data_IF_620561702124
#
_entry.id   IF_620561702124
#
_cell.length_a   1.000
_cell.length_b   1.000
_cell.length_c   1.000
_cell.angle_alpha   90.00
_cell.angle_beta   90.00
_cell.angle_gamma   90.00
#
_symmetry.space_group_name_H-M   'P 1'
#
loop_
_entity.id
_entity.type
_entity.pdbx_description
1 polymer ?
#
# COMPACT_ATOMS: atom_id res chain seq x y z
N UNK A 1 15.07 11.90 5.44
CA UNK A 1 13.69 11.10 4.97
C UNK A 1 14.52 10.20 4.98
N UNK A 2 14.56 8.58 5.67
CA UNK A 2 14.84 7.86 6.33
C UNK A 2 14.92 6.90 4.55
N UNK A 3 15.59 5.85 4.16
CA UNK A 3 15.63 5.48 3.07
C UNK A 3 14.25 4.36 2.56
N UNK A 4 13.38 4.05 4.27
CA UNK A 4 12.44 3.32 4.83
C UNK A 4 11.17 4.30 4.19
N UNK A 5 11.08 5.45 4.47
CA UNK A 5 10.11 5.91 4.69
C UNK A 5 10.02 6.88 3.27
N UNK A 6 11.05 6.44 2.25
CA UNK A 6 10.81 6.78 0.94
C UNK A 6 10.48 5.05 0.09
N UNK A 7 10.62 4.53 0.38
CA UNK A 7 10.23 3.16 0.26
C UNK A 7 8.61 2.92 0.59
N UNK A 8 8.25 2.91 1.82
CA UNK A 8 6.61 3.44 2.17
C UNK A 8 5.65 4.18 1.20
N UNK A 9 6.63 5.46 0.82
CA UNK A 9 5.87 6.48 0.36
C UNK A 9 5.47 6.04 -1.36
N UNK A 10 6.55 5.18 -1.60
CA UNK A 10 6.67 4.94 -3.05
C UNK A 10 5.27 3.12 -3.36
N UNK A 11 5.53 2.86 -2.09
CA UNK A 11 4.56 1.45 -2.42
C UNK A 11 2.99 2.01 -1.89
N UNK A 12 2.68 3.01 -1.16
CA UNK A 12 1.48 3.63 -1.16
C UNK A 12 1.12 4.71 -1.87
N UNK A 13 1.88 4.97 -2.99
CA UNK A 13 1.43 5.78 -3.89
C UNK A 13 1.07 4.16 -5.37
N UNK A 14 1.66 3.46 -5.20
CA UNK A 14 1.48 2.01 -6.15
C UNK A 14 0.09 1.62 -5.55
N UNK A 15 0.11 1.38 -5.20
CA UNK A 15 -1.37 0.82 -3.94
C UNK A 15 -2.82 1.74 -4.53
N UNK A 16 -2.54 3.04 -4.76
CA UNK A 16 -3.18 3.74 -4.53
C UNK A 16 -3.83 3.83 -6.27
N UNK A 17 -2.73 3.31 -7.18
CA UNK A 17 -2.88 3.55 -8.43
C UNK A 17 -3.81 1.99 -8.89
N UNK A 18 -3.07 0.86 -8.52
CA UNK A 18 -3.95 -0.53 -8.08
C UNK A 18 -4.90 -0.41 -7.53
N UNK A 19 -5.50 0.10 -6.98
CA UNK A 19 -7.38 0.59 -6.17
C UNK A 19 -8.10 1.33 -6.94
N UNK A 20 -7.42 2.41 -7.70
CA UNK A 20 -8.19 2.90 -8.60
C UNK A 20 -8.51 2.08 -9.74
N UNK A 21 -7.55 1.30 -10.32
CA UNK A 21 -7.87 0.82 -11.53
C UNK A 21 -8.75 -0.70 -11.49
N UNK A 22 -8.55 -0.70 -10.12
CA UNK A 22 -9.54 -2.33 -9.80
C UNK A 22 -10.83 -1.30 -9.59
N UNK A 23 -10.99 0.08 -8.90
CA UNK A 23 -12.37 0.22 -8.78
C UNK A 23 -13.37 0.71 -10.05
N UNK A 24 -12.34 1.32 -10.90
CA UNK A 24 -12.45 1.43 -12.63
C UNK A 24 -13.19 0.34 -13.17
N UNK A 25 -12.21 -1.22 -13.02
CA UNK A 25 -12.89 -2.60 -13.79
C UNK A 25 -13.99 -2.81 -12.77
N UNK A 26 -14.31 -2.81 -11.57
CA UNK A 26 -15.08 -3.44 -11.17
C UNK A 26 -16.80 -2.25 -11.36
N UNK A 27 -16.76 -1.53 -11.26
CA UNK A 27 -18.08 -0.71 -12.00
C UNK A 27 -18.17 -0.59 -13.19
N UNK A 28 -17.09 -1.08 -14.47
CA UNK A 28 -17.37 -1.90 -15.57
C UNK A 28 -17.38 -3.17 -15.94
N UNK A 29 -18.02 -3.73 -14.47
CA UNK A 29 -18.11 -5.24 -14.79
C UNK A 29 -17.19 -6.24 -15.49
N UNK A 30 -15.67 -5.86 -15.51
CA UNK A 30 -14.53 -6.03 -16.10
C UNK A 30 -13.30 -6.69 -14.89
N UNK A 31 -14.28 -6.91 -13.80
CA UNK A 31 -12.91 -6.87 -12.77
C UNK A 31 -12.90 -8.68 -12.64
N UNK A 32 -11.68 -9.21 -12.65
CA UNK A 32 -11.42 -10.48 -12.69
C UNK A 32 -10.64 -10.70 -11.89
N UNK A 33 -10.98 -12.34 -11.89
CA UNK A 33 -9.82 -13.34 -10.00
C UNK A 33 -8.33 -12.31 -10.10
N UNK A 34 -7.86 -12.84 -11.52
CA UNK A 34 -6.42 -12.40 -11.52
C UNK A 34 -5.74 -11.06 -10.84
N UNK A 35 -7.02 -10.36 -11.21
CA UNK A 35 -7.02 -8.29 -10.29
C UNK A 35 -6.95 -8.37 -9.56
N UNK A 36 -8.30 -9.19 -8.73
CA UNK A 36 -8.12 -8.99 -7.33
C UNK A 36 -7.23 -9.63 -6.53
N UNK A 37 -6.75 -11.02 -7.23
CA UNK A 37 -5.58 -11.51 -5.95
C UNK A 37 -4.47 -10.41 -6.50
N UNK A 38 -4.21 -10.01 -7.32
CA UNK A 38 -2.42 -8.83 -7.37
C UNK A 38 -2.75 -7.92 -6.70
N UNK A 39 -4.20 -7.41 -6.54
CA UNK A 39 -4.43 -6.15 -5.58
C UNK A 39 -4.56 -6.64 -4.22
N UNK A 40 -4.98 -7.82 -3.76
CA UNK A 40 -4.75 -8.68 -2.12
C UNK A 40 -3.28 -8.58 -2.06
N UNK A 41 -2.67 -9.11 -2.91
CA UNK A 41 -1.11 -9.60 -2.77
C UNK A 41 -0.71 -7.72 -2.72
N UNK A 42 -0.81 -6.83 -3.22
CA UNK A 42 -0.46 -5.45 -2.83
C UNK A 42 -0.54 -5.37 -1.94
N UNK A 43 -1.48 -4.88 -1.08
CA UNK A 43 -2.17 -4.30 0.05
C UNK A 43 -1.68 -5.09 1.08
N UNK A 44 -1.24 -6.43 0.89
CA UNK A 44 -0.69 -7.52 1.73
C UNK A 44 0.79 -7.24 2.25
N UNK A 45 1.66 -6.43 1.17
CA UNK A 45 2.68 -6.26 1.31
C UNK A 45 3.11 -4.44 2.09
N UNK A 46 2.08 -3.77 1.42
CA UNK A 46 1.49 -2.69 2.48
C UNK A 46 1.44 -2.68 3.50
N UNK A 47 0.65 -3.23 3.93
CA UNK A 47 0.45 -3.92 5.54
C UNK A 47 1.51 -4.13 6.24
N UNK A 48 2.53 -5.15 5.53
CA UNK A 48 3.61 -5.63 6.16
C UNK A 48 4.75 -4.58 6.25
N UNK A 49 4.87 -3.53 5.41
CA UNK A 49 5.75 -2.49 5.38
C UNK A 49 5.53 -1.34 6.01
N UNK A 50 4.06 -0.96 6.35
CA UNK A 50 3.82 -0.41 7.77
C UNK A 50 4.15 -0.82 9.06
N UNK A 51 3.74 -2.09 9.17
CA UNK A 51 3.95 -2.82 10.57
C UNK A 51 5.89 -2.82 10.30
N UNK A 52 6.27 -2.76 9.61
CA UNK A 52 7.93 -2.71 9.67
C UNK A 52 8.48 -0.78 10.40
N UNK A 53 7.54 -0.10 9.57
CA UNK A 53 7.93 1.50 9.85
C UNK A 53 7.31 1.90 10.91
N UNK A 54 5.82 0.74 11.51
CA UNK A 54 5.50 1.03 12.75
C UNK A 54 6.41 1.72 13.31
N UNK A 55 7.64 1.04 14.06
CA UNK A 55 8.36 1.48 15.72
C UNK A 55 9.04 2.98 15.54
N UNK A 56 9.56 3.46 14.03
CA UNK A 56 10.34 4.24 14.11
C UNK A 56 9.88 5.50 13.92
N UNK A 57 8.61 4.96 13.19
CA UNK A 57 7.60 6.33 13.71
C UNK A 57 6.90 6.38 14.63
N UNK A 58 7.26 6.10 15.72
CA UNK A 58 6.17 6.10 16.98
C UNK A 58 7.81 6.57 17.75
N UNK A 59 8.82 5.53 17.63
CA UNK A 59 9.82 6.11 18.32
C UNK A 59 10.00 7.72 17.74
N UNK A 60 10.05 8.35 16.31
CA UNK A 60 9.90 10.20 16.02
C UNK A 60 8.84 11.10 16.75
N UNK A 61 7.71 10.40 16.98
CA UNK A 61 6.78 10.76 17.74
C UNK A 61 6.49 11.45 19.72
N UNK A 62 7.89 10.61 20.53
CA UNK A 62 7.48 9.72 21.40
C UNK A 62 8.69 10.99 21.90
N UNK A 63 9.55 11.59 21.12
CA UNK A 63 10.59 12.73 21.77
C UNK A 63 9.70 14.02 21.45
N UNK A 64 8.71 14.37 21.97
CA UNK A 64 8.11 15.92 22.27
C UNK A 64 8.01 15.93 23.98
#
# INVERSE_FOLDING_TARGET
>A
MSTRTAALATFLRRAQWLLDDVAFLAGAGRLDADQVDATASALEEVVRLLREVRPTVIDQLGED
#
